data_IF_035186523725
#
_entry.id   IF_035186523725
#
_cell.length_a   1.000
_cell.length_b   1.000
_cell.length_c   1.000
_cell.angle_alpha   90.00
_cell.angle_beta   90.00
_cell.angle_gamma   90.00
#
_symmetry.space_group_name_H-M   'P 1'
#
loop_
_entity.id
_entity.type
_entity.pdbx_description
1 polymer ?
#
# COMPACT_ATOMS: atom_id res chain seq x y z
N UNK A 1 0.19 7.26 3.93
CA UNK A 1 0.24 6.67 5.28
C UNK A 1 -0.73 5.60 5.26
N UNK A 2 -0.83 4.30 5.24
CA UNK A 2 -1.49 2.91 5.26
C UNK A 2 -1.52 2.74 7.16
N UNK A 3 -2.63 2.44 7.83
CA UNK A 3 -2.63 1.24 8.54
C UNK A 3 -2.56 0.07 8.55
N UNK A 4 -1.50 -0.71 9.23
CA UNK A 4 -1.89 -2.20 9.52
C UNK A 4 -1.73 -2.67 10.64
N UNK A 5 -2.67 -3.09 11.02
CA UNK A 5 -3.50 -3.07 12.63
C UNK A 5 -3.10 -2.00 13.07
N UNK A 6 -2.23 -2.15 13.98
CA UNK A 6 -2.91 -1.01 15.44
C UNK A 6 -1.50 0.23 14.64
N UNK A 7 -1.21 0.12 14.10
CA UNK A 7 0.24 0.58 13.65
C UNK A 7 0.04 1.76 12.25
N UNK A 8 1.26 2.49 12.13
CA UNK A 8 0.84 3.61 10.56
C UNK A 8 2.31 2.91 9.94
N UNK A 9 2.18 2.60 8.95
CA UNK A 9 3.09 2.09 8.22
C UNK A 9 3.56 2.91 6.74
N UNK A 10 4.95 3.80 6.83
CA UNK A 10 4.98 4.24 5.09
C UNK A 10 4.85 3.30 3.83
N UNK A 11 3.92 3.84 2.89
CA UNK A 11 3.84 2.97 1.31
C UNK A 11 3.92 3.46 0.29
N UNK A 12 4.09 2.69 -1.08
CA UNK A 12 4.87 3.28 -2.29
C UNK A 12 3.97 2.64 -2.98
N UNK A 13 3.51 2.75 -4.08
CA UNK A 13 2.53 2.25 -5.08
C UNK A 13 3.57 2.92 -6.10
N UNK A 14 3.54 2.13 -7.28
CA UNK A 14 3.98 2.27 -8.70
C UNK A 14 3.43 3.05 -9.94
N UNK A 15 1.97 2.85 -9.30
CA UNK A 15 1.10 4.02 -10.31
C UNK A 15 0.15 4.95 -9.04
N UNK A 16 -0.52 5.87 -9.88
CA UNK A 16 -1.27 6.93 -8.64
C UNK A 16 -2.40 6.23 -8.43
N UNK A 17 -2.39 5.92 -7.33
CA UNK A 17 -3.94 5.74 -6.93
C UNK A 17 -4.86 6.50 -6.43
N UNK A 18 -5.96 6.58 -6.60
CA UNK A 18 -6.80 7.17 -5.83
C UNK A 18 -7.40 6.70 -4.51
N UNK A 19 -7.98 8.18 -3.67
CA UNK A 19 -8.07 7.23 -2.49
C UNK A 19 -9.57 6.97 -2.51
N UNK A 20 -9.65 5.68 -1.48
CA UNK A 20 -10.52 5.08 -1.52
C UNK A 20 -10.07 3.89 -2.87
N UNK A 21 -9.32 3.37 -3.42
CA UNK A 21 -9.17 2.16 -4.50
C UNK A 21 -8.37 1.20 -3.25
N UNK A 22 -9.40 0.46 -3.57
CA UNK A 22 -8.46 -1.41 -2.84
C UNK A 22 -7.24 -1.51 -3.44
N UNK A 23 -6.43 -1.80 -2.41
CA UNK A 23 -5.30 -2.84 -3.08
C UNK A 23 -4.70 -3.54 -1.88
N UNK A 24 -3.24 -4.10 -2.72
CA UNK A 24 -2.84 -5.15 -1.85
C UNK A 24 -1.23 -4.96 -1.88
N UNK A 25 -0.74 -5.43 -0.96
CA UNK A 25 0.79 -5.36 -0.26
C UNK A 25 1.46 -6.88 -1.34
N UNK A 26 2.17 -6.43 -2.16
CA UNK A 26 3.15 -7.24 -2.92
C UNK A 26 4.89 -7.37 -2.67
N UNK A 27 5.07 -6.60 -1.93
CA UNK A 27 6.79 -6.67 -1.65
C UNK A 27 6.84 -5.65 -0.41
N UNK A 28 7.81 -5.84 0.73
CA UNK A 28 8.61 -5.20 1.52
C UNK A 28 9.74 -4.69 1.47
N UNK A 29 9.62 -3.40 1.32
CA UNK A 29 11.38 -2.47 1.32
C UNK A 29 11.50 -1.97 2.15
N UNK A 30 12.43 -2.41 3.25
CA UNK A 30 12.98 -1.86 4.28
C UNK A 30 12.10 -1.78 5.49
N UNK A 31 11.35 -0.71 5.80
CA UNK A 31 10.41 0.07 6.02
C UNK A 31 9.01 -0.15 5.44
N UNK A 32 9.18 0.53 4.23
CA UNK A 32 8.42 0.76 3.16
C UNK A 32 6.94 -0.83 2.34
N UNK A 33 6.17 0.16 2.62
CA UNK A 33 4.98 -1.09 1.75
C UNK A 33 4.46 -0.99 0.60
N UNK A 34 5.88 -2.16 -0.32
CA UNK A 34 4.97 -1.88 -2.12
C UNK A 34 3.61 -2.57 -2.35
N UNK A 35 3.04 -1.25 -2.47
CA UNK A 35 0.87 -1.64 -3.17
C UNK A 35 0.77 -1.53 -4.30
N UNK A 36 -0.15 -2.45 -4.66
CA UNK A 36 -0.95 -2.17 -6.06
C UNK A 36 -2.48 -2.24 -6.10
N UNK A 37 -2.91 -1.30 -6.86
CA UNK A 37 -4.53 -1.57 -7.22
C UNK A 37 -4.63 -3.21 -7.41
N UNK A 38 -6.03 -3.88 -6.36
CA UNK A 38 -6.25 -5.14 -6.97
C UNK A 38 -7.09 -4.95 -7.83
N UNK A 39 -7.11 -5.26 -9.17
CA UNK A 39 -7.97 -5.81 -10.02
C UNK A 39 -8.77 -6.81 -10.04
N UNK A 40 -9.72 -6.76 -10.03
CA UNK A 40 -10.87 -7.60 -10.16
C UNK A 40 -10.63 -8.54 -11.57
#
# INVERSE_FOLDING_TARGET
HMRVGDSSWPVSARDDLSAGTQVEVIAVEGITLIIKAVSH
#
